data_IF_045407727701
#
_entry.id   IF_045407727701
#
_cell.length_a   1.000
_cell.length_b   1.000
_cell.length_c   1.000
_cell.angle_alpha   90.00
_cell.angle_beta   90.00
_cell.angle_gamma   90.00
#
_symmetry.space_group_name_H-M   'P 1'
#
loop_
_entity.id
_entity.type
_entity.pdbx_description
1 polymer ?
#
# COMPACT_ATOMS: atom_id res chain seq x y z
N UNK A 1 -17.59 -20.75 -4.77
CA UNK A 1 -17.47 -19.30 -3.98
C UNK A 1 -16.36 -19.29 -3.33
N UNK A 2 -15.94 -17.96 -3.63
CA UNK A 2 -14.39 -17.51 -3.31
C UNK A 2 -14.47 -17.37 -1.72
N UNK A 3 -13.62 -17.63 -1.12
CA UNK A 3 -13.49 -17.21 0.43
C UNK A 3 -12.52 -16.49 0.67
N UNK A 4 -12.96 -15.29 0.82
CA UNK A 4 -11.89 -14.23 1.17
C UNK A 4 -11.50 -14.08 2.91
N UNK A 5 -9.68 -14.20 3.08
CA UNK A 5 -9.79 -14.12 4.07
C UNK A 5 -8.59 -13.15 5.11
N UNK A 6 -9.67 -12.19 5.70
CA UNK A 6 -8.83 -11.23 6.33
C UNK A 6 -7.77 -11.23 7.22
N UNK A 7 -6.52 -11.14 7.39
CA UNK A 7 -5.39 -11.16 7.77
C UNK A 7 -4.96 -9.49 8.56
N UNK A 8 -4.76 -9.91 10.02
CA UNK A 8 -3.79 -8.98 10.35
C UNK A 8 -2.94 -8.93 10.72
N UNK A 9 -2.29 -7.85 10.70
CA UNK A 9 -0.46 -7.91 11.30
C UNK A 9 -0.23 -5.83 11.19
N UNK A 10 0.56 -5.60 12.04
CA UNK A 10 1.11 -4.82 12.53
C UNK A 10 1.89 -3.83 10.89
N UNK A 11 1.91 -3.17 11.64
CA UNK A 11 2.01 -1.71 10.46
C UNK A 11 2.82 -1.75 9.40
N UNK A 12 4.08 -1.75 9.18
CA UNK A 12 5.05 -1.86 8.30
C UNK A 12 5.06 -2.73 7.25
N UNK A 13 4.48 -4.41 8.20
CA UNK A 13 4.54 -5.71 7.62
C UNK A 13 3.74 -6.02 6.22
N UNK A 14 2.76 -5.27 6.59
CA UNK A 14 1.44 -5.03 5.68
C UNK A 14 2.27 -4.74 4.18
N UNK A 15 3.24 -3.91 3.95
CA UNK A 15 3.60 -3.67 2.62
C UNK A 15 4.41 -4.52 2.47
N UNK A 16 5.20 -5.49 3.14
CA UNK A 16 6.11 -6.65 2.52
C UNK A 16 5.39 -7.68 2.44
N UNK A 17 4.32 -7.83 2.87
CA UNK A 17 3.36 -8.58 2.77
C UNK A 17 2.96 -8.75 1.06
N UNK A 18 2.16 -8.09 0.86
CA UNK A 18 1.96 -7.30 -0.64
C UNK A 18 2.99 -7.65 -1.46
N UNK A 19 4.55 -6.90 -1.15
CA UNK A 19 5.45 -6.86 -2.62
C UNK A 19 6.14 -8.24 -2.34
N UNK A 20 5.99 -9.24 -1.39
CA UNK A 20 6.04 -10.60 -1.45
C UNK A 20 5.03 -11.33 -1.64
N UNK A 21 3.48 -11.10 -2.19
CA UNK A 21 2.96 -11.33 -2.67
C UNK A 21 1.86 -12.71 -1.69
N UNK A 22 2.26 -12.28 -0.93
CA UNK A 22 1.63 -13.20 0.26
C UNK A 22 0.25 -12.27 0.73
N UNK A 23 -0.23 -11.21 0.16
CA UNK A 23 -1.58 -10.82 0.30
C UNK A 23 -2.02 -10.17 -1.11
N UNK A 24 -3.07 -10.38 -1.68
CA UNK A 24 -3.77 -9.84 -2.87
C UNK A 24 -4.12 -8.63 -2.74
N UNK A 25 -4.24 -7.67 -1.72
CA UNK A 25 -4.70 -6.22 -1.51
C UNK A 25 -4.51 -5.88 -0.15
N UNK A 26 -4.17 -4.28 -0.02
CA UNK A 26 -4.30 -3.60 1.35
C UNK A 26 -4.41 -2.07 1.31
N UNK A 27 -5.93 -1.88 1.41
CA UNK A 27 -6.48 -0.81 1.43
C UNK A 27 -6.24 -0.51 2.67
N UNK A 28 -5.99 1.36 2.78
CA UNK A 28 -6.17 1.89 3.67
C UNK A 28 -6.97 3.16 3.92
N UNK A 29 -7.81 3.21 4.66
CA UNK A 29 -8.83 3.98 4.56
C UNK A 29 -8.95 5.94 5.04
N UNK A 30 -7.62 5.97 6.48
CA UNK A 30 -7.36 6.75 7.13
C UNK A 30 -6.24 7.07 6.97
N UNK A 31 -5.86 8.81 7.15
CA UNK A 31 -4.56 9.39 6.76
C UNK A 31 -3.27 9.24 7.20
N UNK A 32 -2.61 8.97 6.79
CA UNK A 32 -0.83 8.32 7.72
C UNK A 32 -0.04 9.28 7.28
N UNK A 33 1.38 9.43 8.34
CA UNK A 33 2.22 10.01 8.13
C UNK A 33 3.04 9.57 6.88
N UNK A 34 4.16 10.56 5.53
CA UNK A 34 4.34 10.19 4.73
C UNK A 34 5.75 8.57 5.39
N UNK A 35 5.91 9.25 5.90
CA UNK A 35 6.91 8.13 6.56
C UNK A 35 6.92 6.83 6.63
N UNK A 36 5.85 6.56 7.75
CA UNK A 36 5.20 5.52 7.62
C UNK A 36 4.68 4.58 6.27
N UNK A 37 4.79 5.26 4.93
CA UNK A 37 4.43 4.37 3.64
C UNK A 37 5.59 4.57 2.95
N UNK A 38 6.46 5.84 2.93
CA UNK A 38 7.31 5.89 2.08
C UNK A 38 8.28 4.97 1.92
N UNK A 39 9.01 4.24 3.07
CA UNK A 39 9.58 3.08 2.73
C UNK A 39 9.16 1.90 1.73
N UNK A 40 7.89 1.65 2.36
CA UNK A 40 7.19 0.00 2.32
C UNK A 40 6.63 0.74 1.07
N UNK A 41 5.94 1.81 0.08
CA UNK A 41 5.74 2.02 -0.93
C UNK A 41 6.92 1.80 -1.94
N UNK A 42 8.36 2.40 -1.86
CA UNK A 42 9.32 2.01 -2.61
C UNK A 42 9.46 0.57 -2.62
N UNK A 43 9.50 -0.21 -1.38
CA UNK A 43 9.75 -1.72 -1.61
C UNK A 43 8.56 -2.40 -2.79
N UNK A 44 7.28 -1.91 -2.58
CA UNK A 44 6.28 -2.48 -3.36
C UNK A 44 6.35 -2.50 -4.39
N UNK A 45 6.62 -1.05 -5.13
CA UNK A 45 6.99 -0.87 -6.34
C UNK A 45 8.07 -1.14 -7.08
N UNK A 46 9.51 -1.55 -6.52
CA UNK A 46 10.51 -2.13 -6.56
C UNK A 46 10.39 -3.55 -6.76
N UNK A 47 9.27 -4.29 -6.21
CA UNK A 47 8.95 -5.67 -6.77
C UNK A 47 7.55 -5.76 -7.78
N UNK A 48 7.46 -4.86 -8.35
CA UNK A 48 6.70 -4.60 -9.61
C UNK A 48 5.35 -4.85 -8.96
N UNK A 49 4.70 -4.16 -7.91
CA UNK A 49 3.20 -3.61 -6.90
C UNK A 49 3.29 -2.64 -7.29
N UNK A 50 1.96 -1.92 -6.82
CA UNK A 50 1.69 -0.14 -6.78
C UNK A 50 1.18 0.05 -5.55
N UNK A 51 1.36 1.24 -5.39
CA UNK A 51 0.37 1.87 -4.10
C UNK A 51 -0.48 3.10 -4.85
N UNK A 52 -1.60 3.16 -4.78
CA UNK A 52 -2.25 4.48 -5.63
C UNK A 52 -3.22 4.84 -4.31
N UNK A 53 -3.61 6.20 -4.56
CA UNK A 53 -4.94 6.56 -4.10
C UNK A 53 -6.21 5.97 -4.19
N UNK A 54 -6.89 6.13 -2.83
CA UNK A 54 -7.69 5.31 -3.43
C UNK A 54 -8.68 6.07 -3.83
N UNK A 55 -9.49 4.80 -4.72
CA UNK A 55 -10.36 5.43 -5.82
C UNK A 55 -9.37 6.20 -7.00
N UNK A 56 -8.75 5.95 -7.49
CA UNK A 56 -7.87 6.88 -8.06
C UNK A 56 -6.77 5.54 -8.64
N UNK A 57 -7.00 4.66 -9.38
CA UNK A 57 -5.86 3.67 -9.59
C UNK A 57 -4.61 4.25 -10.62
N UNK A 58 -5.17 5.32 -11.17
CA UNK A 58 -3.67 6.24 -11.94
C UNK A 58 -2.78 7.08 -11.35
N UNK A 59 -3.69 6.90 -10.23
CA UNK A 59 -2.57 8.04 -9.26
C UNK A 59 -1.87 7.32 -8.26
N UNK A 60 -0.31 7.51 -8.27
CA UNK A 60 0.77 6.92 -7.04
C UNK A 60 0.56 7.93 -5.90
N UNK A 61 0.87 7.73 -4.43
CA UNK A 61 1.23 8.41 -3.51
C UNK A 61 2.15 9.43 -4.28
N UNK A 62 2.59 10.48 -3.68
CA UNK A 62 3.65 11.49 -3.75
C UNK A 62 3.90 11.96 -2.57
N UNK A 63 5.06 12.20 -2.11
CA UNK A 63 5.84 12.19 -1.16
C UNK A 63 6.29 14.16 -0.94
N UNK A 64 6.97 14.44 0.07
CA UNK A 64 7.55 15.64 0.41
C UNK A 64 5.77 17.15 -0.17
N UNK A 65 5.09 16.72 0.73
CA UNK A 65 3.85 17.78 1.24
C UNK A 65 4.05 18.27 2.10
N UNK A 66 3.75 19.36 1.71
CA UNK A 66 3.32 20.49 3.47
C UNK A 66 2.79 19.92 4.89
N UNK A 67 2.13 19.16 4.93
CA UNK A 67 1.48 18.65 6.01
C UNK A 67 1.88 17.19 6.30
N UNK A 68 2.77 16.16 5.05
CA UNK A 68 3.21 15.30 5.73
C UNK A 68 2.95 14.11 5.26
N UNK A 69 1.90 13.98 4.95
CA UNK A 69 0.58 13.64 5.20
C UNK A 69 -0.06 12.34 3.72
N UNK A 70 0.11 11.73 3.88
CA UNK A 70 -0.81 10.62 2.66
C UNK A 70 -2.56 10.88 2.48
N UNK A 71 -3.05 10.53 1.51
CA UNK A 71 -4.41 10.44 1.43
C UNK A 71 -4.79 8.85 1.83
N UNK A 72 -6.26 8.49 1.74
CA UNK A 72 -6.14 6.85 1.91
C UNK A 72 -5.53 6.45 0.46
N UNK A 73 -4.91 4.92 0.27
CA UNK A 73 -4.66 4.23 -0.47
C UNK A 73 -4.87 3.11 -0.36
N UNK A 74 -4.28 2.37 -1.60
CA UNK A 74 -4.76 0.99 -2.08
C UNK A 74 -3.10 0.13 -2.30
N UNK A 75 -2.68 -0.83 -1.61
CA UNK A 75 -1.42 -1.83 -2.31
C UNK A 75 -1.89 -2.62 -3.01
N UNK A 76 -1.19 -2.69 -4.22
CA UNK A 76 -1.24 -4.35 -4.91
C UNK A 76 0.04 -4.81 -4.92
N UNK A 77 0.17 -5.94 -4.95
CA UNK A 77 1.16 -7.01 -5.23
C UNK A 77 1.94 -6.94 -6.46
N UNK A 78 2.45 -7.79 -6.54
CA UNK A 78 2.90 -7.50 -8.70
C UNK A 78 2.67 -8.43 -8.96
N UNK A 79 2.47 -8.04 -10.34
CA UNK A 79 1.74 -9.41 -11.38
C UNK A 79 2.64 -10.79 -11.59
N UNK A 80 1.52 -11.70 -11.17
CA UNK A 80 2.39 -12.80 -11.77
C UNK A 80 2.38 -12.93 -13.17
#
# INVERSE_FOLDING_TARGET
>A
HHTIRIVSRGSSLKLCMIAEGLADVYPRFGITSEWDIAAGHAIVTAAGGKVVVLFDENKTLTYNNENMENPPFVAYPPKR
#
